data_IF_102562187713
#
_entry.id   IF_102562187713
#
_cell.length_a   1.000
_cell.length_b   1.000
_cell.length_c   1.000
_cell.angle_alpha   90.00
_cell.angle_beta   90.00
_cell.angle_gamma   90.00
#
_symmetry.space_group_name_H-M   'P 1'
#
loop_
_entity.id
_entity.type
_entity.pdbx_description
1 polymer ?
#
# COMPACT_ATOMS: atom_id res chain seq x y z
N UNK A 1 32.42 26.99 27.70
CA UNK A 1 32.54 25.83 29.03
C UNK A 1 31.77 25.83 29.93
N UNK A 2 30.25 24.82 29.58
CA UNK A 2 29.67 24.15 30.92
C UNK A 2 28.82 22.73 30.15
N UNK A 3 29.38 22.14 30.38
CA UNK A 3 29.41 20.33 30.82
C UNK A 3 27.87 20.13 31.70
N UNK A 4 27.01 19.19 31.22
CA UNK A 4 26.10 18.26 31.70
C UNK A 4 25.00 18.20 30.95
N UNK A 5 24.88 17.22 30.61
CA UNK A 5 24.82 15.21 30.98
C UNK A 5 23.12 14.61 31.19
N UNK A 6 23.15 13.65 30.37
CA UNK A 6 21.83 13.26 30.30
C UNK A 6 21.79 12.28 31.45
N UNK A 7 20.10 11.89 31.83
CA UNK A 7 20.13 10.90 32.51
C UNK A 7 18.79 10.23 32.17
N UNK A 8 19.04 9.03 31.25
CA UNK A 8 17.54 7.82 31.12
C UNK A 8 17.14 7.00 32.49
N UNK A 9 16.06 7.44 33.11
CA UNK A 9 15.74 6.23 34.00
C UNK A 9 14.37 5.30 33.13
N UNK A 10 15.06 4.41 33.03
CA UNK A 10 14.48 3.36 33.08
C UNK A 10 13.84 2.49 34.56
N UNK A 11 12.33 2.05 34.80
CA UNK A 11 12.16 1.36 35.85
C UNK A 11 11.27 0.74 35.56
N UNK A 12 11.51 -1.07 35.69
CA UNK A 12 11.22 -2.22 35.75
C UNK A 12 9.85 -2.19 36.47
N UNK A 13 8.91 -2.42 36.20
CA UNK A 13 7.74 -3.41 36.84
C UNK A 13 7.49 -4.93 36.38
N UNK A 14 8.21 -5.52 37.12
CA UNK A 14 7.72 -7.40 37.00
C UNK A 14 6.62 -7.72 37.68
N UNK A 15 5.55 -7.85 36.91
CA UNK A 15 4.07 -9.10 37.66
C UNK A 15 3.99 -10.69 37.46
N UNK A 16 5.03 -11.17 38.10
CA UNK A 16 4.58 -12.56 38.16
C UNK A 16 3.34 -13.51 38.31
N UNK A 17 3.01 -14.21 37.46
CA UNK A 17 2.63 -15.72 37.83
C UNK A 17 1.21 -16.02 37.90
N UNK A 18 1.11 -17.12 37.23
CA UNK A 18 0.39 -18.33 37.36
C UNK A 18 -0.16 -19.25 36.50
N UNK A 19 0.45 -20.56 35.52
CA UNK A 19 0.27 -21.55 36.18
C UNK A 19 -0.88 -22.20 36.03
N UNK A 20 -0.79 -22.89 34.59
CA UNK A 20 -2.49 -23.80 34.46
C UNK A 20 -1.76 -24.68 33.13
N UNK A 21 -1.23 -26.30 33.87
CA UNK A 21 -0.90 -27.37 32.96
C UNK A 21 -2.50 -27.99 33.01
N UNK A 22 -2.70 -28.21 32.06
CA UNK A 22 -3.31 -29.38 31.73
C UNK A 22 -3.00 -30.28 30.62
N UNK A 23 -2.64 -31.81 30.50
CA UNK A 23 -2.34 -32.92 29.81
C UNK A 23 -3.46 -34.29 30.12
N UNK A 24 -3.66 -34.29 28.38
CA UNK A 24 -4.27 -36.14 28.37
C UNK A 24 -6.11 -36.24 28.34
N UNK A 25 -6.67 -36.07 27.69
CA UNK A 25 -6.58 -37.86 27.03
C UNK A 25 -7.06 -38.02 25.68
N UNK A 26 -6.74 -38.79 25.17
CA UNK A 26 -6.96 -39.48 23.93
C UNK A 26 -8.41 -40.81 23.83
N UNK A 27 -9.00 -40.22 23.89
CA UNK A 27 -10.28 -41.30 23.76
C UNK A 27 -11.07 -42.37 22.32
N UNK A 28 -11.23 -43.34 22.31
CA UNK A 28 -11.18 -44.22 20.73
C UNK A 28 -12.85 -44.62 20.75
N UNK A 29 -13.17 -44.18 19.91
CA UNK A 29 -14.27 -44.74 19.69
C UNK A 29 -15.09 -44.91 18.35
N UNK A 30 -14.46 -46.06 17.54
CA UNK A 30 -15.32 -47.04 16.44
C UNK A 30 -16.35 -47.64 16.57
N UNK A 31 -17.60 -47.09 15.66
CA UNK A 31 -17.95 -48.27 15.26
C UNK A 31 -19.77 -47.06 14.62
N UNK A 32 -19.43 -47.98 12.99
CA UNK A 32 -20.53 -46.93 12.01
C UNK A 32 -21.85 -46.71 12.07
N UNK A 33 -22.54 -45.88 12.36
CA UNK A 33 -24.08 -45.42 11.65
C UNK A 33 -24.23 -45.52 10.29
N UNK A 34 -24.52 -46.03 9.84
CA UNK A 34 -25.42 -46.15 8.75
C UNK A 34 -26.20 -45.48 8.81
N UNK A 35 -26.91 -44.21 7.94
CA UNK A 35 -28.18 -43.46 7.71
C UNK A 35 -28.01 -42.75 6.97
N UNK A 36 -28.37 -43.00 5.75
CA UNK A 36 -28.91 -42.09 4.51
C UNK A 36 -28.59 -40.45 4.16
N UNK A 37 -28.23 -40.33 2.79
CA UNK A 37 -27.88 -39.42 2.35
C UNK A 37 -29.30 -38.55 2.01
N UNK A 38 -29.73 -37.34 2.33
CA UNK A 38 -30.86 -36.52 2.21
C UNK A 38 -30.70 -36.28 0.63
N UNK A 39 -31.90 -36.19 -0.49
CA UNK A 39 -31.63 -35.58 -1.32
C UNK A 39 -31.69 -34.31 -1.46
N UNK A 40 -30.34 -33.37 -1.64
CA UNK A 40 -30.51 -32.03 -1.30
C UNK A 40 -28.74 -31.64 -1.03
N UNK A 41 -28.08 -32.03 -1.68
CA UNK A 41 -26.58 -31.83 -1.63
C UNK A 41 -26.59 -30.44 -2.76
N UNK A 42 -27.00 -28.93 -2.33
CA UNK A 42 -26.46 -27.86 -2.69
C UNK A 42 -25.29 -28.11 -2.76
N UNK A 43 -24.28 -28.97 -3.86
CA UNK A 43 -23.09 -28.70 -4.69
C UNK A 43 -22.52 -27.22 -3.95
N UNK A 44 -21.45 -26.77 -3.56
CA UNK A 44 -20.59 -25.34 -3.94
C UNK A 44 -20.43 -25.36 -5.09
N UNK A 45 -21.35 -24.29 -5.65
CA UNK A 45 -21.26 -23.81 -6.74
C UNK A 45 -19.73 -23.20 -6.73
N UNK A 46 -18.73 -24.09 -7.31
CA UNK A 46 -17.20 -22.89 -7.69
C UNK A 46 -18.23 -21.81 -8.20
N UNK A 47 -18.21 -20.63 -7.69
CA UNK A 47 -18.58 -19.23 -8.12
C UNK A 47 -16.98 -18.45 -8.66
N UNK A 48 -16.80 -18.25 -9.85
CA UNK A 48 -15.80 -17.76 -10.57
C UNK A 48 -15.35 -16.87 -9.80
N UNK A 49 -14.27 -16.85 -9.17
CA UNK A 49 -13.37 -15.60 -8.45
C UNK A 49 -12.83 -14.86 -9.93
N UNK A 50 -13.94 -13.62 -9.63
CA UNK A 50 -13.01 -12.64 -10.55
C UNK A 50 -12.55 -12.41 -10.20
N UNK A 51 -11.52 -12.26 -11.95
CA UNK A 51 -10.10 -12.24 -11.80
C UNK A 51 -10.12 -10.88 -12.53
N UNK A 52 -9.90 -9.71 -11.45
CA UNK A 52 -9.55 -8.72 -11.73
C UNK A 52 -8.35 -8.64 -13.00
N UNK A 53 -8.99 -8.05 -14.33
CA UNK A 53 -8.19 -7.98 -15.18
C UNK A 53 -6.71 -6.80 -15.18
N UNK A 54 -5.65 -7.40 -15.23
CA UNK A 54 -4.31 -6.83 -15.59
C UNK A 54 -4.81 -5.39 -16.26
N UNK A 55 -4.56 -4.26 -15.78
CA UNK A 55 -4.16 -3.11 -17.63
C UNK A 55 -2.93 -2.95 -17.55
N UNK A 56 -2.40 -2.64 -18.55
CA UNK A 56 -0.51 -2.34 -18.73
C UNK A 56 -0.66 -1.47 -19.89
N UNK A 57 0.29 0.05 -19.36
CA UNK A 57 0.18 0.82 -21.01
C UNK A 57 1.83 1.56 -20.17
N UNK A 58 1.89 2.48 -21.39
CA UNK A 58 3.10 2.98 -21.18
C UNK A 58 3.02 4.46 -21.05
N UNK A 59 3.72 4.92 -20.00
CA UNK A 59 3.73 6.54 -19.34
C UNK A 59 4.71 6.88 -19.01
N UNK A 60 4.48 8.37 -19.40
CA UNK A 60 6.01 8.99 -19.24
C UNK A 60 5.69 9.62 -18.02
N UNK A 61 7.05 8.85 -17.24
CA UNK A 61 7.40 8.92 -15.77
C UNK A 61 8.12 10.29 -15.47
N UNK A 62 7.69 11.07 -14.54
CA UNK A 62 8.33 12.43 -13.97
C UNK A 62 8.54 12.41 -12.75
N UNK A 63 9.41 13.28 -12.18
CA UNK A 63 9.30 13.43 -10.36
C UNK A 63 9.10 15.09 -10.03
N UNK A 64 8.57 14.77 -8.67
CA UNK A 64 8.26 16.37 -8.22
C UNK A 64 8.48 15.74 -6.75
N UNK A 65 8.77 17.34 -5.99
CA UNK A 65 9.05 17.14 -4.41
C UNK A 65 8.32 18.69 -3.96
N UNK A 66 8.40 18.65 -2.66
CA UNK A 66 7.37 19.11 -2.37
C UNK A 66 8.08 20.98 -1.93
N UNK A 67 8.55 21.38 -2.94
CA UNK A 67 8.91 22.93 -2.98
C UNK A 67 8.20 23.83 -4.00
N UNK A 68 9.11 24.62 -3.37
CA UNK A 68 8.35 25.83 -4.38
C UNK A 68 8.33 25.69 -6.05
N UNK A 69 9.41 25.06 -6.54
CA UNK A 69 9.98 25.60 -8.06
C UNK A 69 8.97 24.37 -8.36
N UNK A 70 8.71 23.11 -7.82
CA UNK A 70 7.71 22.02 -8.20
C UNK A 70 6.25 22.41 -8.04
N UNK A 71 5.86 22.98 -6.75
CA UNK A 71 4.27 22.85 -6.54
C UNK A 71 4.02 24.46 -6.48
N UNK A 72 4.77 25.34 -6.62
CA UNK A 72 4.41 26.72 -6.71
C UNK A 72 3.85 27.31 -5.17
N UNK A 73 2.43 27.97 -5.47
CA UNK A 73 1.80 28.26 -4.01
C UNK A 73 1.08 27.26 -3.41
N UNK A 74 1.12 25.58 -3.80
CA UNK A 74 0.76 24.76 -3.17
C UNK A 74 2.28 23.56 -2.73
N UNK A 75 2.92 24.32 -2.49
CA UNK A 75 4.36 23.81 -1.37
C UNK A 75 3.97 23.55 -0.34
N UNK A 76 3.21 22.49 0.36
CA UNK A 76 2.61 22.73 1.46
C UNK A 76 2.68 21.26 1.68
N UNK A 77 2.95 20.26 0.92
CA UNK A 77 3.42 18.72 0.98
C UNK A 77 2.14 17.99 1.34
N UNK A 78 0.63 18.36 1.05
CA UNK A 78 -0.44 17.63 0.85
C UNK A 78 -0.60 17.59 -0.60
N UNK A 79 -1.10 16.20 -1.24
CA UNK A 79 -1.48 15.73 -1.86
C UNK A 79 -3.47 16.63 -2.30
N UNK A 80 -3.40 15.86 -3.45
CA UNK A 80 -5.22 16.61 -3.93
C UNK A 80 -5.94 15.93 -2.97
N UNK A 81 -6.12 14.83 -2.36
CA UNK A 81 -6.29 14.04 -1.94
C UNK A 81 -6.74 14.63 -0.45
N UNK A 82 -5.53 15.05 0.48
CA UNK A 82 -5.40 16.19 0.88
C UNK A 82 -4.61 15.09 1.73
N UNK A 83 -3.89 14.21 2.05
CA UNK A 83 -3.04 13.29 2.61
C UNK A 83 -1.54 13.60 2.67
N UNK A 84 -0.55 13.54 3.27
CA UNK A 84 0.81 14.32 3.13
C UNK A 84 1.35 13.27 2.22
N UNK A 85 1.73 13.69 1.44
CA UNK A 85 2.67 13.36 0.23
C UNK A 85 4.23 12.26 0.96
N UNK A 86 4.26 11.16 0.13
CA UNK A 86 5.16 10.17 1.13
C UNK A 86 6.20 9.59 -0.09
N UNK A 87 6.79 9.65 -0.02
CA UNK A 87 8.05 9.49 -1.42
C UNK A 87 8.21 7.59 -1.10
N UNK A 88 7.76 6.89 -2.21
CA UNK A 88 7.63 5.72 -2.40
C UNK A 88 6.38 4.79 -2.17
N UNK A 89 5.22 6.37 -1.92
CA UNK A 89 3.82 6.33 -1.86
C UNK A 89 2.53 6.80 -3.03
N UNK A 90 3.68 8.09 -2.95
CA UNK A 90 2.50 9.21 -3.54
C UNK A 90 2.51 9.20 -4.87
N UNK A 91 1.91 9.19 -6.09
CA UNK A 91 1.92 10.07 -7.36
C UNK A 91 0.82 10.69 -8.05
N UNK A 92 1.38 11.49 -8.78
CA UNK A 92 0.40 12.61 -9.39
C UNK A 92 -0.26 11.76 -10.66
N UNK A 93 -1.26 11.68 -10.97
CA UNK A 93 -1.54 11.19 -12.59
C UNK A 93 -2.76 11.57 -12.86
N UNK A 94 -3.24 11.68 -13.96
CA UNK A 94 -5.02 11.97 -14.47
C UNK A 94 -5.73 10.89 -14.17
N UNK A 95 -6.95 11.47 -13.22
CA UNK A 95 -7.80 10.80 -12.69
C UNK A 95 -8.80 9.83 -13.51
N UNK A 96 -8.86 10.86 -14.82
CA UNK A 96 -9.61 10.35 -15.92
C UNK A 96 -9.15 8.99 -17.07
N UNK A 97 -7.58 8.89 -16.43
CA UNK A 97 -7.00 7.49 -16.38
C UNK A 97 -6.93 6.53 -15.70
N UNK A 98 -6.36 6.95 -14.35
CA UNK A 98 -6.00 6.70 -13.32
C UNK A 98 -6.87 7.10 -12.36
N UNK A 99 -7.78 6.60 -11.32
CA UNK A 99 -8.45 7.18 -10.52
C UNK A 99 -8.12 7.27 -9.31
N UNK A 100 -8.34 7.88 -8.42
CA UNK A 100 -7.82 8.53 -6.72
C UNK A 100 -7.75 7.05 -6.36
N UNK A 101 -6.62 6.99 -5.47
CA UNK A 101 -6.64 5.91 -4.89
C UNK A 101 -6.05 4.48 -5.68
N UNK A 102 -6.58 4.54 -7.10
CA UNK A 102 -5.74 3.57 -7.41
C UNK A 102 -4.42 3.10 -7.23
N UNK A 103 -3.82 2.17 -7.05
CA UNK A 103 -2.82 1.44 -6.72
C UNK A 103 -1.81 0.62 -8.23
N UNK A 104 -0.47 1.21 -8.71
CA UNK A 104 0.08 1.05 -9.68
C UNK A 104 0.70 0.27 -9.31
N UNK A 105 1.39 -1.12 -10.16
CA UNK A 105 2.86 -1.67 -10.49
C UNK A 105 3.68 -0.90 -10.86
N UNK A 106 5.24 -0.19 -10.68
CA UNK A 106 6.00 0.70 -11.48
C UNK A 106 7.28 -0.22 -10.87
N UNK A 107 8.50 -0.31 -12.05
CA UNK A 107 9.56 -1.45 -11.91
C UNK A 107 9.15 -2.20 -10.32
N UNK A 108 8.15 -2.86 -10.12
CA UNK A 108 8.30 -3.64 -9.30
C UNK A 108 7.64 -3.65 -8.06
N UNK A 109 7.51 -1.60 -7.58
CA UNK A 109 7.29 -1.39 -6.41
C UNK A 109 5.51 -0.90 -6.61
N UNK A 110 4.78 -0.95 -5.56
CA UNK A 110 3.74 -0.31 -5.62
C UNK A 110 3.37 0.84 -5.20
N UNK A 111 2.55 2.11 -6.26
CA UNK A 111 2.19 3.19 -5.61
C UNK A 111 1.28 3.60 -5.58
N UNK A 112 0.99 4.29 -5.16
CA UNK A 112 -0.82 5.13 -5.06
C UNK A 112 -1.07 6.30 -5.20
N UNK A 113 -2.13 6.73 -6.48
CA UNK A 113 -2.58 7.55 -6.98
C UNK A 113 -2.98 8.71 -6.06
N UNK A 114 -2.72 9.41 -5.43
CA UNK A 114 -3.06 10.36 -4.54
C UNK A 114 -3.11 11.87 -5.06
N UNK A 115 -2.51 12.47 -5.86
CA UNK A 115 -2.35 13.57 -6.53
C UNK A 115 -2.87 14.09 -8.13
N UNK A 116 -2.71 15.18 -8.10
CA UNK A 116 -2.95 15.71 -9.64
C UNK A 116 -2.04 16.80 -9.66
N UNK A 117 -2.20 17.40 -10.66
CA UNK A 117 -1.10 18.39 -11.28
C UNK A 117 -1.55 18.84 -12.56
N UNK A 118 -1.74 20.33 -13.15
CA UNK A 118 -2.44 20.85 -14.14
C UNK A 118 -1.64 20.49 -15.68
N UNK A 119 -0.09 19.69 -15.26
CA UNK A 119 0.24 19.34 -16.43
C UNK A 119 0.63 18.23 -16.53
N UNK A 120 -0.27 17.28 -15.68
CA UNK A 120 -0.06 16.08 -15.30
C UNK A 120 -1.36 15.43 -16.37
N UNK A 121 -1.85 14.88 -17.23
CA UNK A 121 -2.76 14.50 -18.37
C UNK A 121 -2.60 13.29 -19.25
N UNK A 122 -3.30 12.75 -19.45
CA UNK A 122 -3.27 11.44 -19.96
C UNK A 122 -2.35 10.43 -19.58
N UNK A 123 -1.21 9.94 -20.15
CA UNK A 123 -0.32 8.48 -19.88
C UNK A 123 1.11 9.63 -19.52
N UNK A 124 0.63 10.48 -18.55
CA UNK A 124 1.77 10.73 -17.48
C UNK A 124 1.42 11.09 -15.98
N UNK A 125 2.64 11.20 -15.53
CA UNK A 125 2.63 10.29 -14.17
C UNK A 125 3.96 11.14 -13.46
N UNK A 126 3.85 11.65 -12.22
CA UNK A 126 4.75 12.34 -11.59
C UNK A 126 4.77 11.60 -10.18
N UNK A 127 6.33 10.73 -10.10
CA UNK A 127 6.42 10.32 -8.73
C UNK A 127 6.83 11.51 -7.57
N UNK A 128 6.48 11.26 -5.91
CA UNK A 128 6.52 12.28 -5.44
C UNK A 128 7.93 11.82 -4.86
N UNK A 129 9.09 12.54 -4.66
CA UNK A 129 10.10 12.46 -3.81
C UNK A 129 10.07 13.28 -2.80
N UNK A 130 10.95 13.50 -1.96
CA UNK A 130 11.63 14.11 -0.50
C UNK A 130 12.27 15.15 -1.04
N UNK A 131 13.49 14.96 -2.21
CA UNK A 131 14.29 15.90 -2.20
C UNK A 131 14.12 16.40 -3.61
N UNK A 132 14.31 17.65 -3.96
CA UNK A 132 14.66 18.30 -5.29
C UNK A 132 15.15 17.70 -6.07
N UNK A 133 16.45 17.50 -5.58
CA UNK A 133 17.71 16.48 -6.02
C UNK A 133 17.19 15.45 -6.30
N UNK A 134 17.00 14.43 -5.80
CA UNK A 134 16.01 13.13 -5.79
C UNK A 134 15.31 13.25 -7.77
N UNK A 135 14.48 14.39 -7.34
CA UNK A 135 13.56 14.68 -8.52
C UNK A 135 14.55 14.70 -9.96
N UNK A 136 15.25 15.58 -9.56
CA UNK A 136 16.15 15.90 -10.48
C UNK A 136 17.07 15.19 -11.38
N UNK A 137 17.38 13.96 -10.55
CA UNK A 137 18.12 12.66 -10.56
C UNK A 137 17.28 11.12 -11.54
N UNK A 138 16.60 11.98 -11.15
CA UNK A 138 15.22 10.40 -11.36
C UNK A 138 15.02 11.18 -13.12
N UNK A 139 14.66 12.35 -13.12
CA UNK A 139 14.70 13.00 -14.56
C UNK A 139 12.71 12.55 -15.53
N UNK A 140 13.38 12.37 -16.67
CA UNK A 140 12.01 12.00 -17.39
C UNK A 140 12.55 10.62 -17.88
N UNK A 141 11.35 9.73 -17.83
CA UNK A 141 11.50 8.09 -18.30
C UNK A 141 10.47 7.54 -18.92
N UNK A 142 10.10 6.60 -20.08
CA UNK A 142 9.45 5.84 -20.12
C UNK A 142 9.14 4.59 -19.93
N UNK A 143 8.12 4.15 -19.06
CA UNK A 143 7.69 3.07 -18.20
C UNK A 143 6.84 2.10 -18.69
N UNK A 144 6.64 1.41 -18.15
CA UNK A 144 5.45 -0.19 -18.35
C UNK A 144 5.08 0.28 -17.11
N UNK A 145 3.79 0.73 -16.76
CA UNK A 145 2.83 1.04 -15.57
C UNK A 145 1.67 -0.38 -15.86
N UNK A 146 1.42 -0.71 -14.18
CA UNK A 146 0.27 -1.80 -14.64
C UNK A 146 -0.38 -1.58 -13.58
N UNK A 147 -2.00 -2.11 -13.11
CA UNK A 147 -2.92 -1.55 -12.27
C UNK A 147 -4.36 -2.55 -12.35
N UNK A 148 -4.72 -2.63 -11.96
CA UNK A 148 -6.33 -3.53 -11.87
C UNK A 148 -6.79 -3.11 -12.64
N UNK A 149 -7.86 -3.29 -13.18
CA UNK A 149 -9.07 -2.90 -14.34
C UNK A 149 -10.02 -2.44 -13.63
#
# INVERSE_FOLDING_TARGET
MVKRSMLIAALLVAILGALGIASATEDSGQTPETVVVPPGVVMPRDEPQETQETRTCVFTVTAYCPCEKCCGAYANGYTATGEKATQGVTIAADPDVLPMGTEIELDGHTYTVQDTGGAIAGNRLDLYFDSHEDALQWGVREKIVRWAG
#
